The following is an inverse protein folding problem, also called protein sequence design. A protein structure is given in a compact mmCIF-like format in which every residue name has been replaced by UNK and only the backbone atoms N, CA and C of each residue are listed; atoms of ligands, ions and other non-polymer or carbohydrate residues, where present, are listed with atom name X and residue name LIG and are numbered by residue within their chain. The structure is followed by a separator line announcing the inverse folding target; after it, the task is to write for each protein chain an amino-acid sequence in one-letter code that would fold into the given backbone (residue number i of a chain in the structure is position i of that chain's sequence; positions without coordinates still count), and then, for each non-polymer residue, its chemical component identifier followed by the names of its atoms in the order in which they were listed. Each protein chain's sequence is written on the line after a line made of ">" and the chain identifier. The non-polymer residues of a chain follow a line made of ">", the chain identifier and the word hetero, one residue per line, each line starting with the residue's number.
data_IF_575513877209
#
_entry.id   IF_575513877209
#
_cell.length_a   1.000
_cell.length_b   1.000
_cell.length_c   1.000
_cell.angle_alpha   90.00
_cell.angle_beta   90.00
_cell.angle_gamma   90.00
#
_symmetry.space_group_name_H-M   'P 1'
#
loop_
_entity.id
_entity.type
_entity.pdbx_description
1 polymer ?
#
# COMPACT_ATOMS: atom_id res chain seq x y z
N UNK A 1 -3.03 13.32 -8.14
CA UNK A 1 -4.00 12.98 -7.14
C UNK A 1 -4.28 11.99 -7.34
N UNK A 2 -4.46 10.72 -5.94
CA UNK A 2 -5.08 9.57 -6.87
C UNK A 2 -6.68 9.74 -6.90
N UNK A 3 -7.51 10.79 -6.45
CA UNK A 3 -8.86 10.98 -7.39
C UNK A 3 -8.35 11.10 -8.89
N UNK A 4 -7.33 11.72 -9.39
CA UNK A 4 -7.27 12.28 -10.50
C UNK A 4 -6.88 10.85 -11.31
N UNK A 5 -6.30 9.83 -10.43
CA UNK A 5 -5.67 8.47 -11.52
C UNK A 5 -7.00 7.38 -11.39
N UNK A 6 -7.39 7.58 -10.78
CA UNK A 6 -8.68 6.86 -10.81
C UNK A 6 -9.96 7.33 -12.01
N UNK A 7 -10.09 8.51 -12.26
CA UNK A 7 -10.16 9.44 -12.64
C UNK A 7 -9.75 9.30 -14.61
N UNK A 8 -8.76 8.93 -14.40
CA UNK A 8 -8.13 8.10 -15.55
C UNK A 8 -7.99 6.66 -15.49
N UNK A 9 -8.83 5.74 -15.24
CA UNK A 9 -9.16 4.60 -15.33
C UNK A 9 -8.14 3.63 -14.56
N UNK A 10 -7.19 4.32 -13.33
CA UNK A 10 -6.89 3.63 -12.73
C UNK A 10 -7.05 2.69 -11.37
N UNK A 11 -7.21 1.33 -11.48
CA UNK A 11 -7.68 0.97 -9.82
C UNK A 11 -6.91 1.36 -9.01
N UNK A 12 -7.32 2.04 -7.95
CA UNK A 12 -7.00 2.64 -7.18
C UNK A 12 -7.53 1.96 -5.71
N UNK A 13 -6.91 1.09 -5.16
CA UNK A 13 -7.19 0.54 -3.44
C UNK A 13 -6.36 1.34 -2.10
N UNK A 14 -7.04 2.05 -1.42
CA UNK A 14 -6.68 2.52 -0.47
C UNK A 14 -6.69 2.12 0.71
N UNK A 15 -5.48 1.09 1.38
CA UNK A 15 -6.07 0.69 2.58
C UNK A 15 -5.26 1.12 3.51
N UNK A 16 -6.05 1.31 4.82
CA UNK A 16 -5.87 2.42 5.93
C UNK A 16 -6.83 1.55 7.48
N UNK A 17 -5.80 1.84 8.53
CA UNK A 17 -6.43 1.48 10.06
C UNK A 17 -7.43 2.55 10.30
N UNK A 18 -6.42 3.95 10.14
CA UNK A 18 -7.28 5.08 10.47
C UNK A 18 -7.76 6.18 9.67
N UNK A 19 -7.38 5.33 8.63
CA UNK A 19 -8.01 6.91 7.19
C UNK A 19 -9.06 7.50 7.37
N UNK A 20 -8.84 8.76 6.96
CA UNK A 20 -10.15 9.86 6.45
C UNK A 20 -10.42 9.61 5.29
N UNK A 21 -11.38 8.61 4.79
CA UNK A 21 -11.80 7.89 3.35
C UNK A 21 -12.61 9.27 2.53
N UNK A 22 -13.35 10.04 3.21
CA UNK A 22 -14.27 11.26 2.85
C UNK A 22 -13.56 11.81 1.54
N UNK A 23 -12.14 11.88 1.86
CA UNK A 23 -11.25 12.43 0.92
C UNK A 23 -11.19 11.99 -0.37
N UNK A 24 -11.55 10.86 -0.67
CA UNK A 24 -11.27 9.94 -1.96
C UNK A 24 -12.75 10.25 -3.01
N UNK A 25 -13.70 10.76 -2.11
CA UNK A 25 -15.42 10.66 -2.65
C UNK A 25 -15.56 9.81 -3.70
N UNK A 26 -15.25 8.13 -3.20
CA UNK A 26 -16.28 7.32 -3.63
C UNK A 26 -15.03 7.21 -5.36
N UNK A 27 -14.04 7.88 -5.21
CA UNK A 27 -13.56 7.77 -6.33
C UNK A 27 -12.15 6.83 -6.38
N UNK A 28 -11.78 6.23 -4.89
CA UNK A 28 -10.85 5.37 -4.70
C UNK A 28 -11.19 4.41 -3.70
N UNK A 29 -11.00 2.53 -4.13
CA UNK A 29 -11.67 1.94 -3.69
C UNK A 29 -11.30 1.96 -1.90
N UNK A 30 -12.10 2.05 -1.06
CA UNK A 30 -11.41 2.20 0.30
C UNK A 30 -11.58 0.84 1.18
N UNK A 31 -10.60 0.48 2.07
CA UNK A 31 -10.70 -0.63 2.76
C UNK A 31 -10.00 -0.31 4.14
N UNK A 32 -11.05 -0.76 4.83
CA UNK A 32 -10.45 -0.29 6.48
C UNK A 32 -9.47 -1.21 7.16
N UNK A 33 -8.57 -1.40 7.23
CA UNK A 33 -7.52 -2.39 7.94
C UNK A 33 -7.71 -3.52 8.89
N UNK A 34 -7.91 -4.34 8.79
CA UNK A 34 -8.36 -5.53 9.94
C UNK A 34 -8.24 -5.42 11.21
N UNK A 35 -9.16 -5.35 12.55
CA UNK A 35 -8.60 -4.68 13.55
C UNK A 35 -7.48 -6.31 14.37
N UNK A 36 -7.89 -7.29 14.23
CA UNK A 36 -7.09 -8.75 14.32
C UNK A 36 -5.57 -8.95 13.74
N UNK A 37 -5.47 -8.15 12.56
CA UNK A 37 -3.79 -8.09 12.25
C UNK A 37 -3.57 -6.44 12.47
N UNK A 38 -4.16 -5.75 12.46
CA UNK A 38 -3.38 -4.51 13.21
C UNK A 38 -2.12 -4.50 13.85
N UNK A 39 -0.92 -4.23 13.52
CA UNK A 39 0.08 -4.37 14.03
C UNK A 39 0.49 -3.30 15.46
N UNK A 40 1.48 -3.05 16.32
CA UNK A 40 1.31 -2.36 17.25
C UNK A 40 1.63 -0.56 16.55
N UNK A 41 0.80 0.15 17.86
CA UNK A 41 1.17 1.31 16.68
C UNK A 41 2.56 2.08 16.23
N UNK A 42 3.69 1.50 17.03
CA UNK A 42 4.97 1.84 16.99
C UNK A 42 5.88 1.38 15.80
N UNK A 43 4.82 0.73 15.02
CA UNK A 43 5.28 -0.34 13.92
C UNK A 43 4.70 -0.04 12.85
N UNK A 44 4.13 1.70 12.45
CA UNK A 44 3.86 1.89 11.51
C UNK A 44 4.66 2.07 9.89
N UNK A 45 4.15 0.93 9.14
CA UNK A 45 5.07 0.86 7.78
C UNK A 45 3.54 1.73 6.61
N UNK A 46 4.01 2.34 5.66
CA UNK A 46 3.33 2.63 4.32
C UNK A 46 4.15 1.93 3.35
N UNK A 47 3.38 1.23 2.52
CA UNK A 47 3.72 0.87 1.10
C UNK A 47 2.87 1.22 0.03
N UNK A 48 3.03 1.57 -0.89
CA UNK A 48 2.88 1.81 -2.65
C UNK A 48 3.38 0.94 -3.39
N UNK A 49 2.03 -0.09 -3.89
CA UNK A 49 2.80 -0.89 -5.20
C UNK A 49 2.28 -0.15 -6.36
N UNK A 50 2.63 -0.09 -7.05
CA UNK A 50 2.19 0.24 -8.82
C UNK A 50 2.49 -0.92 -9.95
N UNK A 51 1.38 -1.56 -10.87
CA UNK A 51 1.55 -2.36 -11.82
C UNK A 51 2.33 -3.71 -11.39
N UNK A 52 2.38 -3.96 -10.49
CA UNK A 52 3.44 -5.21 -9.97
C UNK A 52 5.04 -5.14 -10.33
N UNK A 53 4.97 -3.82 -10.71
CA UNK A 53 6.47 -3.33 -11.18
C UNK A 53 7.38 -2.37 -10.62
N UNK A 54 6.45 -1.43 -9.66
CA UNK A 54 7.00 0.11 -9.17
C UNK A 54 6.65 -0.47 -7.33
N UNK A 55 7.51 -0.13 -6.41
CA UNK A 55 7.28 0.12 -4.80
C UNK A 55 7.90 1.41 -4.13
N UNK A 56 7.19 1.59 -3.82
CA UNK A 56 7.01 2.63 -2.33
C UNK A 56 7.22 1.64 -1.30
N UNK A 57 8.31 1.56 -0.31
CA UNK A 57 8.20 1.30 1.35
C UNK A 57 8.65 2.20 1.75
N UNK A 58 8.18 2.65 2.93
CA UNK A 58 8.25 3.65 3.68
C UNK A 58 8.19 2.80 5.54
N UNK A 59 8.82 3.10 6.32
CA UNK A 59 8.84 2.64 7.56
C UNK A 59 9.35 3.85 8.31
N UNK A 60 8.16 4.65 9.25
CA UNK A 60 8.76 5.06 10.54
C UNK A 60 10.08 4.72 11.05
N UNK A 61 10.85 5.76 11.82
CA UNK A 61 11.80 5.47 12.60
C UNK A 61 11.26 4.94 14.06
N UNK A 62 12.12 4.65 14.44
CA UNK A 62 11.79 4.16 16.33
C UNK A 62 12.62 5.13 17.19
N UNK A 63 11.77 6.11 17.64
CA UNK A 63 12.33 7.20 18.38
C UNK A 63 13.29 6.77 19.81
N UNK A 64 13.01 5.35 19.71
CA UNK A 64 13.70 4.71 20.62
C UNK A 64 15.11 4.64 20.52
N UNK A 65 15.52 4.70 19.59
CA UNK A 65 17.06 4.90 18.86
C UNK A 65 17.84 6.29 18.64
N UNK A 66 18.78 6.29 19.20
CA UNK A 66 19.07 7.48 19.20
C UNK A 66 20.06 7.76 17.48
N UNK A 67 19.68 8.67 17.38
CA UNK A 67 20.06 9.08 15.64
C UNK A 67 19.63 8.57 14.78
N UNK A 68 18.44 7.76 15.02
CA UNK A 68 17.75 6.87 13.84
C UNK A 68 17.36 8.03 13.13
N UNK A 69 16.94 8.10 11.95
CA UNK A 69 16.14 8.77 10.90
C UNK A 69 14.48 8.45 11.20
N UNK A 70 13.81 9.53 11.13
CA UNK A 70 12.36 9.43 11.67
C UNK A 70 11.55 8.95 10.71
N UNK A 71 12.27 8.36 9.65
CA UNK A 71 11.49 7.79 8.33
C UNK A 71 12.67 7.31 7.53
N UNK A 72 12.59 5.96 6.98
CA UNK A 72 13.24 5.36 6.24
C UNK A 72 12.15 4.65 5.12
N UNK A 73 12.77 5.35 3.73
CA UNK A 73 11.70 5.21 2.64
C UNK A 73 12.60 4.46 1.44
N UNK A 74 12.29 3.49 0.93
CA UNK A 74 12.80 3.00 -0.50
C UNK A 74 12.08 3.29 -1.18
N UNK A 75 12.40 3.30 -2.49
CA UNK A 75 12.10 3.15 -3.76
C UNK A 75 12.44 2.44 -4.94
N UNK A 76 11.56 0.99 -5.52
CA UNK A 76 11.95 0.57 -6.71
C UNK A 76 11.03 0.29 -7.78
N UNK A 77 11.84 0.45 -9.06
CA UNK A 77 11.03 0.98 -10.25
C UNK A 77 11.71 -0.35 -11.24
N UNK A 78 11.13 -0.82 -12.06
CA UNK A 78 11.25 -1.92 -12.91
C UNK A 78 12.23 -3.03 -12.27
N UNK A 79 12.34 -3.58 -11.37
CA UNK A 79 13.52 -4.51 -10.88
C UNK A 79 12.63 -5.77 -10.15
N UNK A 80 13.56 -6.74 -10.21
CA UNK A 80 13.11 -8.02 -10.18
C UNK A 80 12.40 -7.94 -8.51
N UNK A 81 13.00 -6.94 -7.66
CA UNK A 81 12.90 -6.79 -6.41
C UNK A 81 11.49 -6.05 -6.16
N UNK A 82 11.42 -4.78 -7.04
CA UNK A 82 9.98 -4.39 -6.97
C UNK A 82 8.70 -4.96 -7.45
N UNK A 83 8.90 -6.26 -8.13
CA UNK A 83 8.26 -7.15 -8.59
C UNK A 83 7.75 -8.36 -7.64
N UNK A 84 8.51 -8.88 -6.83
CA UNK A 84 8.39 -9.73 -5.94
C UNK A 84 8.06 -9.91 -4.81
N UNK A 85 8.32 -8.38 -4.49
CA UNK A 85 7.65 -7.60 -3.38
C UNK A 85 6.16 -6.95 -3.47
N UNK A 86 5.64 -6.75 -4.53
CA UNK A 86 4.83 -6.30 -5.41
C UNK A 86 3.52 -7.71 -5.14
N UNK A 87 4.30 -8.65 -5.75
CA UNK A 87 3.15 -9.95 -5.50
C UNK A 87 3.08 -10.29 -4.08
N UNK A 88 3.90 -10.06 -3.18
CA UNK A 88 4.01 -10.68 -1.54
C UNK A 88 3.18 -9.39 -1.11
N UNK A 89 2.80 -8.38 -1.62
CA UNK A 89 1.81 -7.41 -0.82
C UNK A 89 0.62 -8.06 -1.47
N UNK A 90 0.43 -7.82 -2.90
CA UNK A 90 -1.28 -8.51 -3.27
C UNK A 90 -1.82 -9.91 -3.02
N UNK A 91 -1.02 -10.87 -2.87
CA UNK A 91 -1.22 -12.29 -2.45
C UNK A 91 -1.61 -12.01 -0.69
N UNK A 92 -1.00 -10.93 -0.27
CA UNK A 92 -1.25 -10.91 1.41
C UNK A 92 -3.08 -9.99 1.48
N UNK A 93 -3.58 -9.17 0.47
CA UNK A 93 -4.29 -8.11 0.66
C UNK A 93 -5.31 -8.91 -0.05
N UNK A 94 -5.40 -10.19 -1.13
CA UNK A 94 -6.49 -10.89 -1.53
C UNK A 94 -6.51 -11.48 -0.26
N UNK A 95 -5.53 -12.42 0.57
CA UNK A 95 -5.61 -13.57 1.11
C UNK A 95 -6.58 -12.53 2.48
N UNK A 96 -6.28 -11.36 2.65
CA UNK A 96 -6.71 -10.85 4.22
C UNK A 96 -7.58 -9.63 4.26
N UNK A 97 -7.53 -9.33 3.08
CA UNK A 97 -8.57 -8.19 3.02
C UNK A 97 -9.79 -7.82 2.17
N UNK A 98 -10.26 -9.52 1.55
CA UNK A 98 -11.29 -9.51 0.38
C UNK A 98 -11.32 -8.50 -0.51
N UNK A 99 -10.18 -7.91 -1.20
CA UNK A 99 -10.06 -7.20 -2.28
C UNK A 99 -9.85 -7.81 -3.51
N UNK A 100 -10.58 -7.89 -4.39
CA UNK A 100 -10.66 -8.80 -5.41
C UNK A 100 -9.32 -7.62 -6.30
N UNK A 101 -7.81 -8.21 -6.33
CA UNK A 101 -7.04 -8.17 -7.37
C UNK A 101 -7.27 -8.46 -8.81
N UNK A 102 -7.55 -6.93 -9.36
CA UNK A 102 -8.17 -7.39 -11.18
C UNK A 102 -7.05 -8.44 -11.34
N UNK A 103 -7.61 -9.58 -11.89
CA UNK A 103 -6.74 -10.46 -12.73
C UNK A 103 -6.12 -9.40 -14.34
N UNK A 104 -5.17 -9.57 -14.41
CA UNK A 104 -4.75 -8.76 -15.83
C UNK A 104 -4.87 -10.12 -16.28
N UNK A 105 -5.60 -10.40 -17.24
CA UNK A 105 -5.41 -11.46 -18.32
C UNK A 105 -4.63 -10.98 -19.28
N UNK A 106 -3.56 -12.04 -19.35
CA UNK A 106 -2.57 -12.26 -20.59
C UNK A 106 -3.44 -12.10 -21.94
N UNK A 107 -2.61 -11.07 -22.72
CA UNK A 107 -3.62 -11.14 -23.93
C UNK A 107 -2.28 -12.58 -24.75
#
# INVERSE_FOLDING_TARGET
>A
MLNERSSAQVDVTCVSRDGDFDAFRDAVQTVRFPERLQPPREQSGRALSVDNHSLLLSVRGNDRVPGAPAETAIWSDETAFAAVLSELLQSWFATHLDVEVPRTTPD
#
